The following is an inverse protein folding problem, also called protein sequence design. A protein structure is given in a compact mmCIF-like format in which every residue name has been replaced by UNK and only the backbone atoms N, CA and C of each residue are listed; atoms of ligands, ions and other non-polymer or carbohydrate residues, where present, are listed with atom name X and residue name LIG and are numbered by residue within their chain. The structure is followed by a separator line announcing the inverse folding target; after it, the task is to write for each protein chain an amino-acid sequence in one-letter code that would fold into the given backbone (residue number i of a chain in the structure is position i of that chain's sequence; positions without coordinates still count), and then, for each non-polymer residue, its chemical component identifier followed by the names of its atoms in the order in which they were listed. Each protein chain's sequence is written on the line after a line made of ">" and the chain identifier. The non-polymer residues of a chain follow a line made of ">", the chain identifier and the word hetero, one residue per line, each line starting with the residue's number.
data_IF_341354008887
#
_entry.id   IF_341354008887
#
_cell.length_a   1.000
_cell.length_b   1.000
_cell.length_c   1.000
_cell.angle_alpha   90.00
_cell.angle_beta   90.00
_cell.angle_gamma   90.00
#
_symmetry.space_group_name_H-M   'P 1'
#
loop_
_entity.id
_entity.type
_entity.pdbx_description
1 polymer ?
#
# COMPACT_ATOMS: atom_id res chain seq x y z
N UNK A 1 -110.63 60.78 11.11
CA UNK A 1 -109.14 60.58 11.08
C UNK A 1 -108.72 60.74 13.01
N UNK A 2 -109.13 59.85 13.59
CA UNK A 2 -108.54 59.66 15.07
C UNK A 2 -107.91 58.30 15.23
N UNK A 3 -108.09 57.60 14.03
CA UNK A 3 -107.65 56.05 14.02
C UNK A 3 -106.29 56.09 13.57
N UNK A 4 -105.48 56.61 12.21
CA UNK A 4 -104.68 56.64 12.16
C UNK A 4 -103.38 57.57 12.28
N UNK A 5 -104.29 58.36 13.40
CA UNK A 5 -103.15 59.23 14.38
C UNK A 5 -102.72 58.36 15.21
N UNK A 6 -103.00 56.91 15.87
CA UNK A 6 -102.72 56.63 17.05
C UNK A 6 -101.87 55.55 16.64
N UNK A 7 -102.35 54.95 14.92
CA UNK A 7 -101.17 53.88 14.83
C UNK A 7 -100.15 53.79 14.25
N UNK A 8 -99.83 55.48 13.48
CA UNK A 8 -98.68 56.36 13.02
C UNK A 8 -97.55 56.78 14.37
N UNK A 9 -97.86 56.62 15.53
CA UNK A 9 -97.57 56.77 16.61
C UNK A 9 -96.63 56.02 17.17
N UNK A 10 -97.65 54.94 17.41
CA UNK A 10 -97.06 53.12 17.53
C UNK A 10 -95.84 52.70 16.77
N UNK A 11 -95.84 52.97 14.97
CA UNK A 11 -94.74 52.64 14.23
C UNK A 11 -93.49 53.40 14.62
N UNK A 12 -93.87 54.71 15.57
CA UNK A 12 -92.23 55.75 15.41
C UNK A 12 -91.89 55.38 16.56
N UNK A 13 -92.15 54.80 17.72
CA UNK A 13 -91.75 54.37 18.93
C UNK A 13 -90.97 53.38 18.66
N UNK A 14 -91.38 52.23 17.73
CA UNK A 14 -91.26 50.74 17.25
C UNK A 14 -89.89 51.15 17.17
N UNK A 15 -89.44 51.97 15.93
CA UNK A 15 -88.15 52.12 15.42
C UNK A 15 -86.81 52.76 16.23
N UNK A 16 -87.18 53.29 17.30
CA UNK A 16 -86.37 53.89 17.88
C UNK A 16 -85.46 52.94 19.26
N UNK A 17 -85.82 52.15 19.39
CA UNK A 17 -85.18 51.48 20.27
C UNK A 17 -83.91 50.34 19.56
N UNK A 18 -83.76 50.24 18.40
CA UNK A 18 -82.41 49.32 17.57
C UNK A 18 -81.56 50.37 17.36
N UNK A 19 -81.09 51.33 18.17
CA UNK A 19 -79.80 52.29 17.97
C UNK A 19 -79.58 52.43 19.03
N UNK A 20 -78.89 51.35 20.21
CA UNK A 20 -78.00 51.48 21.02
C UNK A 20 -76.93 51.05 20.51
N UNK A 21 -75.70 51.52 20.46
CA UNK A 21 -74.65 50.65 19.31
C UNK A 21 -74.27 49.95 20.30
N UNK A 22 -72.90 48.75 19.40
CA UNK A 22 -72.06 48.27 19.91
C UNK A 22 -71.25 48.85 18.67
N UNK A 23 -69.83 49.15 19.21
CA UNK A 23 -68.83 49.45 18.02
C UNK A 23 -68.19 48.17 17.69
N UNK A 24 -67.61 48.71 15.54
CA UNK A 24 -67.03 47.33 15.07
C UNK A 24 -65.54 47.12 16.19
N UNK A 25 -65.64 46.22 16.51
CA UNK A 25 -64.45 45.01 16.91
C UNK A 25 -63.80 44.33 16.08
N UNK A 26 -63.22 44.79 14.63
CA UNK A 26 -61.98 44.71 14.00
C UNK A 26 -61.44 44.06 15.01
N UNK A 27 -61.40 42.92 14.99
CA UNK A 27 -60.33 41.65 15.71
C UNK A 27 -59.20 41.27 14.49
N UNK A 28 -58.37 42.14 14.90
CA UNK A 28 -56.89 41.53 14.48
C UNK A 28 -56.00 40.85 15.06
N UNK A 29 -57.00 39.43 15.93
CA UNK A 29 -56.74 38.81 16.66
C UNK A 29 -55.97 37.42 16.11
N UNK A 30 -55.35 37.45 14.72
CA UNK A 30 -54.38 36.57 14.28
C UNK A 30 -53.30 36.25 14.54
N UNK A 31 -52.57 37.65 14.67
CA UNK A 31 -51.19 38.01 14.77
C UNK A 31 -50.73 37.82 15.84
N UNK A 32 -51.06 38.18 17.33
CA UNK A 32 -50.74 38.15 18.33
C UNK A 32 -51.00 36.69 18.62
N UNK A 33 -52.01 35.90 18.35
CA UNK A 33 -51.71 34.45 18.81
C UNK A 33 -50.77 33.68 18.34
N UNK A 34 -50.41 33.93 17.04
CA UNK A 34 -49.29 33.82 16.27
C UNK A 34 -47.60 33.49 16.86
N UNK A 35 -47.36 34.65 17.70
CA UNK A 35 -46.52 34.85 18.27
C UNK A 35 -46.46 34.08 19.21
N UNK A 36 -47.22 34.31 20.50
CA UNK A 36 -47.57 33.63 21.46
C UNK A 36 -47.62 31.99 21.18
N UNK A 37 -48.28 31.53 20.36
CA UNK A 37 -48.37 29.72 20.10
C UNK A 37 -46.81 28.99 19.52
N UNK A 38 -46.36 30.15 18.67
CA UNK A 38 -44.57 30.49 18.29
C UNK A 38 -43.76 29.96 19.68
N UNK A 39 -44.06 30.61 20.45
CA UNK A 39 -43.14 30.49 21.41
C UNK A 39 -43.47 29.87 22.51
N UNK A 40 -44.75 29.66 23.10
CA UNK A 40 -45.61 28.06 23.18
C UNK A 40 -44.89 26.40 22.41
N UNK A 41 -44.58 26.96 21.45
CA UNK A 41 -44.40 25.35 20.79
C UNK A 41 -42.84 25.18 20.50
N UNK A 42 -42.08 26.30 20.59
CA UNK A 42 -40.45 26.47 20.79
C UNK A 42 -40.48 26.28 22.31
N UNK A 43 -41.21 26.89 23.69
CA UNK A 43 -40.90 26.17 24.95
C UNK A 43 -41.33 25.15 24.99
N UNK A 44 -42.13 24.12 24.20
CA UNK A 44 -42.32 22.82 24.31
C UNK A 44 -41.14 21.58 23.18
N UNK A 45 -40.70 22.49 22.59
CA UNK A 45 -39.52 21.92 21.61
C UNK A 45 -38.34 21.10 23.06
N UNK A 46 -38.32 23.09 23.54
CA UNK A 46 -37.33 23.20 24.24
C UNK A 46 -37.50 22.35 26.02
N UNK A 47 -38.71 21.87 26.08
CA UNK A 47 -38.63 20.71 27.64
C UNK A 47 -38.16 19.57 27.42
N UNK A 48 -37.99 19.22 28.69
CA UNK A 48 -37.37 17.90 28.89
C UNK A 48 -38.03 16.70 27.44
N UNK A 49 -39.50 17.04 28.04
CA UNK A 49 -40.62 15.92 26.70
C UNK A 49 -40.29 16.46 25.49
N UNK A 50 -40.15 17.74 25.12
CA UNK A 50 -40.08 17.86 23.68
C UNK A 50 -38.76 16.81 23.52
N UNK A 51 -37.41 16.90 24.11
CA UNK A 51 -35.99 16.63 23.48
C UNK A 51 -36.38 15.23 23.32
N UNK A 52 -36.86 14.14 24.34
CA UNK A 52 -36.78 12.67 25.01
C UNK A 52 -38.12 12.61 23.68
N UNK A 53 -39.47 13.14 23.10
CA UNK A 53 -40.08 12.74 22.25
C UNK A 53 -39.22 12.91 20.45
N UNK A 54 -38.09 13.89 20.68
CA UNK A 54 -37.49 14.04 19.11
C UNK A 54 -36.24 13.29 19.68
N UNK A 55 -35.67 12.70 20.49
CA UNK A 55 -34.72 11.49 20.68
C UNK A 55 -35.88 10.43 20.25
N UNK A 56 -36.84 9.80 20.38
CA UNK A 56 -37.07 8.80 20.68
C UNK A 56 -37.73 9.02 19.08
N UNK A 57 -38.31 10.41 18.31
CA UNK A 57 -38.91 10.01 16.95
C UNK A 57 -36.84 9.65 15.88
N UNK A 58 -35.64 10.55 16.86
CA UNK A 58 -34.59 10.30 16.21
C UNK A 58 -34.01 8.74 16.16
N UNK A 59 -34.60 7.75 16.91
CA UNK A 59 -34.07 6.79 16.83
C UNK A 59 -35.08 5.55 16.28
N UNK A 60 -35.78 6.17 15.23
CA UNK A 60 -36.58 5.80 14.35
C UNK A 60 -36.02 5.16 13.18
N UNK A 61 -36.04 4.38 12.51
CA UNK A 61 -35.00 3.74 11.61
C UNK A 61 -35.17 4.57 10.45
N UNK A 62 -36.74 4.99 9.88
CA UNK A 62 -37.00 5.51 8.73
C UNK A 62 -36.65 7.09 9.06
N UNK A 63 -36.81 7.65 10.28
CA UNK A 63 -36.62 9.21 10.50
C UNK A 63 -34.88 9.20 10.18
N UNK A 64 -34.31 8.06 10.62
CA UNK A 64 -32.47 7.96 10.19
C UNK A 64 -32.41 7.95 9.14
N UNK A 65 -32.75 7.00 8.34
CA UNK A 65 -32.43 7.40 6.96
C UNK A 65 -32.48 8.65 6.26
N UNK A 66 -33.73 9.49 6.61
CA UNK A 66 -33.96 10.37 5.91
C UNK A 66 -33.19 11.74 6.24
N UNK A 67 -32.49 11.50 7.87
CA UNK A 67 -32.08 12.92 8.47
C UNK A 67 -30.44 12.14 7.58
N UNK A 68 -29.45 11.23 7.84
CA UNK A 68 -28.28 11.03 7.19
C UNK A 68 -28.27 10.86 5.58
N UNK A 69 -29.50 11.32 4.90
CA UNK A 69 -29.38 11.34 3.50
C UNK A 69 -29.27 12.64 2.86
N UNK A 70 -28.22 13.24 3.75
CA UNK A 70 -27.73 14.34 2.83
C UNK A 70 -26.07 14.07 2.36
N UNK A 71 -26.32 13.37 1.33
CA UNK A 71 -25.25 12.93 0.80
C UNK A 71 -23.88 13.59 0.20
N UNK A 72 -24.36 14.80 0.21
CA UNK A 72 -23.02 16.06 0.26
C UNK A 72 -22.20 16.04 1.47
N UNK A 73 -23.69 16.09 2.61
CA UNK A 73 -22.62 16.10 3.90
C UNK A 73 -21.93 14.95 4.41
N UNK A 74 -22.55 13.92 4.16
CA UNK A 74 -21.76 12.97 4.13
C UNK A 74 -20.73 12.54 3.61
N UNK A 75 -20.71 12.41 2.32
CA UNK A 75 -19.56 12.56 1.50
C UNK A 75 -18.17 13.92 1.88
N UNK A 76 -19.00 14.61 2.46
CA UNK A 76 -17.70 15.66 2.32
C UNK A 76 -17.13 15.47 3.73
N UNK A 77 -18.35 14.77 4.70
CA UNK A 77 -17.64 14.65 6.34
C UNK A 77 -16.53 13.29 6.04
N UNK A 78 -17.01 12.46 5.38
CA UNK A 78 -16.28 11.08 5.32
C UNK A 78 -15.03 11.64 4.43
N UNK A 79 -14.61 12.64 2.80
CA UNK A 79 -13.09 12.90 2.04
C UNK A 79 -12.45 13.43 3.23
N UNK A 80 -13.49 14.34 4.64
CA UNK A 80 -12.23 15.78 5.49
C UNK A 80 -11.91 14.43 6.44
N UNK A 81 -12.72 13.42 7.09
CA UNK A 81 -12.34 12.55 8.36
C UNK A 81 -11.55 11.70 7.38
N UNK A 82 -10.99 11.35 5.94
CA UNK A 82 -10.33 10.29 5.51
C UNK A 82 -8.81 10.69 5.31
N UNK A 83 -9.37 11.96 4.83
CA UNK A 83 -7.78 12.70 4.55
C UNK A 83 -7.11 13.70 5.41
N UNK A 84 -7.97 13.84 6.56
CA UNK A 84 -7.13 14.09 7.41
C UNK A 84 -6.41 13.54 8.19
N UNK A 85 -5.47 14.51 8.82
CA UNK A 85 -4.33 13.65 9.76
C UNK A 85 -5.08 12.73 10.93
N UNK A 86 -6.01 13.06 11.18
CA UNK A 86 -6.55 11.91 11.65
C UNK A 86 -7.41 9.89 11.43
N UNK A 87 -7.24 10.91 9.80
CA UNK A 87 -7.88 9.35 9.17
C UNK A 87 -6.28 8.76 8.27
N UNK A 88 -5.15 9.86 8.70
CA UNK A 88 -4.04 8.95 8.59
C UNK A 88 -3.19 7.80 9.84
N UNK A 89 -3.48 8.92 11.21
CA UNK A 89 -3.69 7.90 12.06
C UNK A 89 -4.32 6.70 12.20
N UNK A 90 -5.56 6.95 11.95
CA UNK A 90 -6.33 5.78 12.22
C UNK A 90 -5.75 4.70 11.20
N UNK A 91 -5.71 5.03 10.14
CA UNK A 91 -5.06 3.96 8.61
C UNK A 91 -3.91 3.33 9.67
N UNK A 92 -2.90 3.89 10.23
CA UNK A 92 -1.83 3.70 10.60
C UNK A 92 -1.77 2.91 11.80
N UNK A 93 -2.95 2.76 12.54
CA UNK A 93 -3.10 2.01 13.86
C UNK A 93 -3.82 0.50 13.05
N UNK A 94 -4.85 0.80 12.36
CA UNK A 94 -5.61 0.04 12.31
C UNK A 94 -4.39 -1.12 10.85
N UNK A 95 -3.48 -1.22 10.33
CA UNK A 95 -2.91 -1.35 9.70
C UNK A 95 -1.43 -2.39 11.00
N UNK A 96 -1.81 -2.00 11.71
CA UNK A 96 -1.23 -2.37 12.81
C UNK A 96 -1.45 -3.91 13.68
N UNK A 97 -3.03 -4.11 13.34
CA UNK A 97 -4.15 -5.17 13.45
C UNK A 97 -3.60 -6.20 12.31
N UNK A 98 -2.88 -7.66 12.78
CA UNK A 98 -2.59 -8.60 11.87
C UNK A 98 -3.56 -9.17 11.13
N UNK A 99 -4.96 -8.93 11.85
CA UNK A 99 -6.44 -9.41 10.95
C UNK A 99 -7.01 -8.85 9.70
N UNK A 100 -6.30 -7.32 9.98
CA UNK A 100 -6.86 -6.74 9.52
C UNK A 100 -6.07 -6.28 8.16
N UNK A 101 -4.86 -6.38 8.30
CA UNK A 101 -3.80 -6.53 7.27
C UNK A 101 -3.66 -7.50 6.37
N UNK A 102 -4.26 -9.14 7.17
CA UNK A 102 -4.21 -10.14 6.39
C UNK A 102 -5.35 -10.48 5.64
N UNK A 103 -6.21 -9.90 5.92
CA UNK A 103 -7.80 -9.27 5.42
C UNK A 103 -7.56 -8.32 3.79
N UNK A 104 -6.81 -7.24 4.63
CA UNK A 104 -6.76 -6.19 3.58
C UNK A 104 -5.70 -6.82 2.39
N UNK A 105 -4.60 -7.24 2.29
CA UNK A 105 -3.78 -7.90 1.57
C UNK A 105 -4.19 -9.12 0.97
N UNK A 106 -5.24 -9.78 1.66
CA UNK A 106 -6.36 -11.08 0.65
C UNK A 106 -6.75 -10.40 -0.53
N UNK A 107 -7.73 -9.18 0.14
CA UNK A 107 -7.99 -8.66 -0.94
C UNK A 107 -7.99 -7.66 -2.36
N UNK A 108 -6.64 -7.78 -1.55
CA UNK A 108 -5.85 -6.86 -2.76
C UNK A 108 -5.06 -7.98 -3.71
N UNK A 109 -4.85 -8.85 -3.15
CA UNK A 109 -3.66 -9.79 -3.97
C UNK A 109 -3.57 -10.05 -5.32
N UNK A 110 -4.55 -9.99 -5.89
CA UNK A 110 -5.39 -10.57 -7.26
C UNK A 110 -4.56 -9.34 -8.18
N UNK A 111 -5.20 -7.61 -7.59
CA UNK A 111 -5.07 -6.64 -8.13
C UNK A 111 -3.25 -6.29 -8.04
N UNK A 112 -2.98 -6.50 -7.08
CA UNK A 112 -1.57 -6.05 -6.30
C UNK A 112 -0.32 -7.80 -7.58
N UNK A 113 -0.63 -8.38 -7.57
CA UNK A 113 -0.06 -9.21 -8.82
C UNK A 113 -0.35 -8.96 -9.79
N UNK A 114 -1.32 -8.72 -10.75
CA UNK A 114 -1.70 -7.60 -11.66
C UNK A 114 -0.45 -6.84 -11.98
N UNK A 115 -0.70 -5.78 -10.93
CA UNK A 115 0.48 -4.74 -10.82
C UNK A 115 1.91 -5.15 -10.68
N UNK A 116 2.24 -5.71 -10.13
CA UNK A 116 3.87 -6.35 -10.09
C UNK A 116 4.07 -7.13 -11.23
N UNK A 117 3.40 -7.80 -11.93
CA UNK A 117 3.60 -8.42 -13.29
C UNK A 117 3.39 -7.69 -14.31
N UNK A 118 2.52 -6.34 -14.76
CA UNK A 118 3.02 -5.26 -15.40
C UNK A 118 4.06 -4.52 -15.24
N UNK A 119 4.66 -4.21 -14.05
CA UNK A 119 6.18 -3.61 -13.61
C UNK A 119 6.85 -4.41 -13.86
N UNK A 120 6.87 -5.81 -14.16
CA UNK A 120 8.24 -6.68 -14.31
C UNK A 120 8.43 -5.88 -16.04
N UNK A 121 8.03 -5.68 -16.53
CA UNK A 121 7.90 -5.62 -17.74
C UNK A 121 8.34 -3.92 -18.32
N UNK A 122 7.99 -2.99 -17.58
CA UNK A 122 7.92 -1.37 -17.39
C UNK A 122 9.70 -1.45 -17.32
N UNK A 123 10.33 -0.69 -18.04
CA UNK A 123 12.12 -0.40 -18.22
C UNK A 123 12.56 -0.34 -16.19
N UNK A 124 11.95 0.89 -15.84
CA UNK A 124 12.07 1.81 -14.68
C UNK A 124 12.27 0.71 -13.60
N UNK A 125 11.28 -0.45 -13.46
CA UNK A 125 10.98 -0.99 -12.70
C UNK A 125 12.13 -2.26 -13.23
N UNK A 126 12.62 -2.59 -14.13
CA UNK A 126 13.45 -3.56 -14.38
C UNK A 126 14.78 -3.12 -13.99
N UNK A 127 15.10 -1.69 -14.52
CA UNK A 127 16.03 -0.96 -13.81
C UNK A 127 16.51 -1.46 -12.13
N UNK A 128 15.84 -0.83 -11.63
CA UNK A 128 15.60 -1.51 -9.96
C UNK A 128 15.78 -2.83 -9.80
N UNK A 129 15.48 -3.65 -9.97
CA UNK A 129 15.70 -5.05 -10.37
C UNK A 129 16.88 -5.10 -10.92
N UNK A 130 17.33 -4.92 -11.90
CA UNK A 130 18.53 -4.86 -11.95
C UNK A 130 19.70 -4.58 -11.01
N UNK A 131 19.93 -3.33 -10.54
CA UNK A 131 20.40 -3.10 -9.07
C UNK A 131 20.16 -4.08 -8.56
N UNK A 132 19.21 -4.37 -8.05
CA UNK A 132 18.96 -5.77 -6.90
C UNK A 132 19.84 -7.28 -7.25
N UNK A 133 19.86 -7.38 -8.29
CA UNK A 133 20.64 -8.32 -8.73
C UNK A 133 21.97 -8.25 -9.18
N UNK A 134 22.32 -7.08 -9.15
CA UNK A 134 24.36 -6.83 -8.91
C UNK A 134 24.32 -6.42 -7.18
N UNK A 135 23.94 -6.36 -6.29
CA UNK A 135 23.90 -6.49 -5.05
C UNK A 135 25.18 -7.95 -4.61
N UNK A 136 25.77 -7.55 -3.76
CA UNK A 136 27.04 -8.71 -3.65
C UNK A 136 26.93 -9.77 -3.19
N UNK A 137 25.57 -10.29 -2.49
CA UNK A 137 24.58 -11.21 -2.08
C UNK A 137 24.44 -12.70 -3.34
N UNK A 138 23.66 -11.95 -4.47
CA UNK A 138 23.02 -12.02 -5.57
C UNK A 138 24.36 -12.51 -6.34
N UNK A 139 25.51 -11.58 -6.35
CA UNK A 139 26.63 -11.82 -6.59
C UNK A 139 27.33 -12.96 -6.57
N UNK A 140 26.98 -13.69 -5.18
CA UNK A 140 27.97 -14.56 -4.33
C UNK A 140 27.55 -15.69 -4.53
N UNK A 141 25.82 -15.89 -4.77
CA UNK A 141 25.14 -16.90 -4.85
C UNK A 141 25.22 -17.20 -6.41
N UNK A 142 24.96 -16.08 -7.73
CA UNK A 142 25.44 -16.45 -8.85
C UNK A 142 27.02 -16.95 -8.97
N UNK A 143 28.05 -16.45 -8.21
CA UNK A 143 29.31 -17.40 -8.37
C UNK A 143 29.69 -18.69 -8.04
N UNK A 144 28.74 -19.12 -7.13
CA UNK A 144 28.71 -20.15 -6.61
C UNK A 144 27.93 -21.51 -7.43
N UNK A 145 27.03 -20.85 -8.33
CA UNK A 145 26.47 -21.18 -9.40
C UNK A 145 26.83 -21.42 -10.35
N UNK A 146 27.93 -20.76 -10.68
CA UNK A 146 29.12 -20.93 -11.81
C UNK A 146 29.93 -21.96 -11.09
N UNK A 147 30.40 -21.80 -10.23
CA UNK A 147 31.57 -23.23 -10.03
C UNK A 147 30.77 -24.37 -9.48
N UNK A 148 29.25 -24.74 -9.53
CA UNK A 148 28.43 -25.46 -9.80
C UNK A 148 29.26 -26.63 -10.42
N UNK A 149 29.11 -28.37 -10.05
CA UNK A 149 29.46 -29.11 -11.26
C UNK A 149 28.77 -29.37 -12.56
N UNK A 150 27.32 -28.73 -12.69
CA UNK A 150 26.87 -28.41 -13.84
C UNK A 150 27.21 -27.62 -14.92
N UNK A 151 27.70 -26.78 -14.09
CA UNK A 151 28.57 -25.34 -15.18
C UNK A 151 30.02 -25.89 -15.25
N UNK A 152 30.17 -26.56 -14.34
CA UNK A 152 31.83 -26.91 -14.66
C UNK A 152 31.91 -27.80 -16.00
N UNK A 153 30.85 -29.00 -15.93
CA UNK A 153 31.17 -29.58 -17.15
C UNK A 153 30.57 -29.17 -18.54
N UNK A 154 29.61 -27.69 -18.44
CA UNK A 154 29.20 -27.22 -19.73
C UNK A 154 30.74 -25.93 -19.87
N UNK A 155 31.47 -25.54 -18.68
CA UNK A 155 32.56 -24.59 -19.19
C UNK A 155 34.11 -25.77 -19.69
N UNK A 156 33.74 -27.19 -19.28
CA UNK A 156 34.68 -27.83 -19.91
C UNK A 156 34.74 -28.13 -21.28
N UNK A 157 33.05 -28.50 -21.88
CA UNK A 157 32.82 -28.68 -23.33
C UNK A 157 33.49 -27.28 -24.09
N UNK A 158 33.06 -26.06 -23.37
CA UNK A 158 33.32 -24.92 -24.08
C UNK A 158 35.24 -25.04 -24.27
N UNK A 159 35.53 -25.20 -23.06
CA UNK A 159 37.05 -25.03 -23.10
C UNK A 159 37.50 -26.27 -24.52
N UNK A 160 36.98 -27.40 -24.27
CA UNK A 160 37.32 -28.59 -25.19
C UNK A 160 37.02 -28.23 -26.36
N UNK A 161 36.27 -27.34 -26.95
CA UNK A 161 35.69 -26.38 -28.45
C UNK A 161 36.33 -25.71 -28.73
N UNK A 162 36.72 -24.61 -27.60
CA UNK A 162 37.87 -23.52 -27.54
C UNK A 162 39.38 -24.49 -28.14
N UNK A 163 39.84 -24.86 -27.78
CA UNK A 163 41.08 -25.71 -27.52
C UNK A 163 40.82 -26.38 -29.30
N UNK A 164 39.89 -26.78 -29.42
CA UNK A 164 39.79 -28.06 -30.69
C UNK A 164 39.41 -26.83 -32.01
N UNK A 165 39.40 -25.45 -32.18
CA UNK A 165 39.23 -24.64 -32.61
C UNK A 165 40.79 -24.66 -33.75
N UNK A 166 40.79 -24.62 -34.95
CA UNK A 166 41.74 -24.63 -35.50
C UNK A 166 42.57 -23.59 -35.45
N UNK A 167 42.08 -21.92 -34.87
CA UNK A 167 43.06 -20.92 -34.46
C UNK A 167 43.69 -21.14 -33.51
N UNK A 168 43.19 -22.24 -32.86
CA UNK A 168 43.68 -22.22 -31.19
C UNK A 168 44.83 -23.14 -31.33
N UNK A 169 44.35 -24.11 -31.96
CA UNK A 169 45.46 -25.55 -32.25
C UNK A 169 46.61 -24.63 -32.90
N UNK A 170 46.42 -23.70 -33.94
CA UNK A 170 47.43 -23.09 -34.84
C UNK A 170 48.60 -22.32 -33.56
N UNK A 171 47.50 -21.32 -32.96
CA UNK A 171 48.13 -20.59 -32.15
C UNK A 171 48.96 -21.77 -30.96
N UNK A 172 48.75 -22.35 -30.47
CA UNK A 172 49.38 -23.89 -29.35
C UNK A 172 50.68 -24.14 -30.11
N UNK A 173 50.10 -24.58 -31.45
CA UNK A 173 51.19 -24.67 -32.32
C UNK A 173 52.52 -24.41 -32.38
N UNK A 174 52.19 -22.47 -32.73
CA UNK A 174 53.03 -21.99 -33.02
C UNK A 174 53.89 -21.30 -31.60
N UNK A 175 52.89 -21.71 -30.68
CA UNK A 175 53.49 -21.33 -29.41
C UNK A 175 54.45 -22.34 -28.46
N UNK A 176 54.18 -23.31 -29.05
CA UNK A 176 55.33 -24.57 -28.70
C UNK A 176 56.34 -24.58 -29.71
N UNK A 177 56.65 -24.58 -30.71
CA UNK A 177 57.61 -24.18 -31.80
C UNK A 177 58.34 -23.07 -32.01
N UNK A 178 57.96 -22.06 -30.99
CA UNK A 178 58.68 -20.78 -29.92
C UNK A 178 59.34 -21.34 -29.07
N UNK A 179 59.01 -21.97 -28.00
CA UNK A 179 59.42 -22.30 -26.92
C UNK A 179 60.13 -23.54 -26.96
N UNK A 180 59.97 -24.25 -28.12
CA UNK A 180 61.39 -25.09 -28.91
C UNK A 180 62.40 -24.62 -29.29
N UNK A 181 62.40 -23.39 -30.21
CA UNK A 181 63.58 -22.43 -30.56
C UNK A 181 64.16 -21.71 -29.79
N UNK A 182 63.48 -21.29 -28.60
CA UNK A 182 64.44 -20.33 -27.39
C UNK A 182 64.65 -21.71 -26.55
N UNK A 183 64.28 -22.99 -26.20
CA UNK A 183 65.51 -24.26 -25.45
C UNK A 183 65.98 -24.62 -26.30
N UNK A 184 65.91 -24.40 -27.86
CA UNK A 184 67.29 -24.60 -28.56
C UNK A 184 68.13 -23.31 -28.56
N UNK A 185 68.45 -22.49 -28.58
CA UNK A 185 68.83 -21.43 -28.12
C UNK A 185 69.64 -21.26 -27.43
N UNK A 186 68.42 -21.68 -25.85
CA UNK A 186 69.62 -22.07 -24.58
C UNK A 186 69.85 -22.77 -24.07
N UNK A 187 70.44 -23.84 -25.03
CA UNK A 187 70.74 -25.11 -25.01
C UNK A 187 71.95 -25.15 -25.93
N UNK A 188 72.27 -24.21 -26.63
CA UNK A 188 73.05 -24.24 -27.26
C UNK A 188 74.36 -23.57 -27.10
N UNK A 189 74.18 -23.05 -25.53
CA UNK A 189 75.90 -22.71 -24.83
C UNK A 189 75.62 -23.50 -23.27
N UNK A 190 76.18 -24.75 -23.54
CA UNK A 190 76.69 -25.76 -21.87
C UNK A 190 76.92 -27.06 -22.40
N UNK A 191 78.02 -27.48 -23.15
CA UNK A 191 78.57 -28.89 -23.30
C UNK A 191 80.07 -28.37 -23.21
N UNK A 192 81.56 -27.81 -22.53
CA UNK A 192 82.57 -28.38 -22.53
C UNK A 192 83.37 -28.22 -20.78
N UNK A 193 82.96 -29.04 -20.34
CA UNK A 193 83.90 -30.02 -19.46
C UNK A 193 83.45 -31.13 -18.87
N UNK A 194 84.16 -31.88 -19.44
CA UNK A 194 84.63 -33.31 -19.10
C UNK A 194 85.56 -33.22 -17.97
N UNK A 195 85.26 -33.74 -17.07
CA UNK A 195 86.38 -34.15 -15.69
C UNK A 195 85.90 -35.02 -14.32
N UNK A 196 86.83 -36.31 -14.35
CA UNK A 196 86.28 -37.65 -13.61
C UNK A 196 86.56 -37.54 -12.06
N UNK A 197 86.01 -38.44 -11.64
CA UNK A 197 86.37 -39.16 -9.79
C UNK A 197 85.25 -38.26 -8.98
N UNK A 198 85.04 -39.40 -8.56
CA UNK A 198 85.61 -41.07 -8.12
C UNK A 198 84.95 -40.91 -6.40
N UNK A 199 84.34 -42.28 -6.00
CA UNK A 199 84.13 -42.92 -5.36
C UNK A 199 83.88 -41.82 -4.13
N UNK A 200 82.65 -42.78 -2.86
CA UNK A 200 82.37 -42.81 -2.08
C UNK A 200 81.11 -42.96 -1.47
N UNK A 201 81.31 -44.32 -1.23
CA UNK A 201 80.34 -45.07 0.18
C UNK A 201 79.81 -44.05 1.24
N UNK A 202 78.79 -44.12 1.55
CA UNK A 202 78.44 -43.51 3.17
C UNK A 202 76.34 -43.35 2.98
N UNK A 203 76.02 -45.11 3.58
CA UNK A 203 75.07 -45.51 3.74
C UNK A 203 74.15 -44.70 5.21
N UNK A 204 73.30 -44.65 5.84
CA UNK A 204 72.56 -44.52 6.96
C UNK A 204 70.93 -43.80 6.94
N UNK A 205 70.32 -44.95 7.20
CA UNK A 205 69.40 -45.14 8.02
C UNK A 205 68.48 -43.80 8.59
N UNK A 206 66.91 -44.11 8.52
CA UNK A 206 65.80 -43.86 9.48
C UNK A 206 65.99 -42.57 10.41
N UNK A 207 64.17 -41.89 9.55
CA UNK A 207 63.95 -41.64 11.29
C UNK A 207 62.26 -41.59 10.83
N UNK A 208 61.78 -42.23 11.71
CA UNK A 208 60.10 -42.61 12.38
C UNK A 208 60.06 -41.93 12.77
N UNK A 209 58.58 -41.26 12.21
CA UNK A 209 57.79 -40.09 13.44
C UNK A 209 56.50 -40.48 12.94
N UNK A 210 55.59 -41.53 13.61
CA UNK A 210 54.26 -42.07 13.52
C UNK A 210 53.78 -40.50 14.89
N UNK A 211 52.93 -39.76 14.27
CA UNK A 211 51.95 -38.84 15.11
C UNK A 211 50.70 -39.88 14.92
N UNK A 212 49.71 -40.28 15.98
CA UNK A 212 49.15 -40.26 15.88
C UNK A 212 47.65 -39.70 16.30
N UNK A 213 46.28 -39.23 15.97
CA UNK A 213 45.64 -37.73 16.63
C UNK A 213 44.53 -37.85 16.16
N UNK A 214 43.31 -38.22 16.71
CA UNK A 214 42.40 -38.69 16.87
C UNK A 214 41.17 -37.06 16.91
N UNK A 215 39.86 -37.33 16.16
CA UNK A 215 38.87 -36.26 16.67
C UNK A 215 38.33 -35.78 15.28
N UNK A 216 37.15 -36.09 14.92
CA UNK A 216 35.90 -36.45 15.89
C UNK A 216 34.92 -35.38 15.25
N UNK A 217 34.23 -35.79 14.65
CA UNK A 217 32.83 -34.50 14.33
C UNK A 217 31.47 -35.49 14.21
#
# INVERSE_FOLDING_TARGET
>A
MKRYLLLMTFTLTIFGVFSTGCAPREESSGQMDYEETKKMVVDILKTDDGKKALQEVMKDEEMMQTLIMDQNVVKQTIEETLTSEKGTEFWKKVFEDPKFVESFATSIKDEHEKVIKELMKDPDYQKMLMEIFQDPEMEKSMVTAVKSQDFRKHLQDVIMETLSSPLYKAKIQDTLLKAAEEMGQQGGSGQQESEQGGDSSGGGESDSSQEEGNGGN
#
